data_IF_061659295007
#
_entry.id   IF_061659295007
#
_cell.length_a   1.000
_cell.length_b   1.000
_cell.length_c   1.000
_cell.angle_alpha   90.00
_cell.angle_beta   90.00
_cell.angle_gamma   90.00
#
_symmetry.space_group_name_H-M   'P 1'
#
loop_
_entity.id
_entity.type
_entity.pdbx_description
1 polymer ?
#
# COMPACT_ATOMS: atom_id res chain seq x y z
N UNK A 1 5.16 12.49 20.61
CA UNK A 1 4.78 13.85 19.68
C UNK A 1 3.79 14.73 20.48
N UNK A 2 4.30 16.20 20.62
CA UNK A 2 3.09 17.14 21.18
C UNK A 2 2.70 17.43 19.73
N UNK A 3 1.24 17.62 19.82
CA UNK A 3 0.20 18.14 19.07
C UNK A 3 0.43 19.52 18.26
N UNK A 4 1.14 20.70 19.21
CA UNK A 4 1.05 21.54 18.47
C UNK A 4 2.35 21.44 17.68
N UNK A 5 3.21 20.60 17.70
CA UNK A 5 4.30 20.50 16.97
C UNK A 5 4.01 20.37 15.16
N UNK A 6 2.91 19.37 15.16
CA UNK A 6 1.97 19.06 13.78
C UNK A 6 1.95 20.62 12.91
N UNK A 7 1.44 21.66 13.31
CA UNK A 7 0.70 22.58 12.78
C UNK A 7 -0.66 22.20 12.28
N UNK A 8 -1.15 21.63 12.49
CA UNK A 8 -2.51 21.16 11.83
C UNK A 8 -3.12 22.21 11.51
N UNK A 9 -3.91 22.28 10.48
CA UNK A 9 -5.23 22.79 10.17
C UNK A 9 -6.25 22.59 10.84
N UNK A 10 -7.69 23.54 11.25
CA UNK A 10 -8.40 23.59 12.04
C UNK A 10 -9.27 23.09 10.09
N UNK A 11 -10.06 22.04 10.79
CA UNK A 11 -10.95 21.35 9.66
C UNK A 11 -12.48 21.33 10.00
N UNK A 12 -13.29 21.78 9.27
CA UNK A 12 -14.94 21.49 9.35
C UNK A 12 -15.48 20.26 8.26
N UNK A 13 -15.62 19.05 9.46
CA UNK A 13 -15.92 18.02 8.82
C UNK A 13 -16.98 18.34 7.66
N UNK A 14 -18.02 18.41 8.23
CA UNK A 14 -18.92 19.58 7.12
C UNK A 14 -18.84 19.76 5.63
N UNK A 15 -17.72 20.21 5.72
CA UNK A 15 -17.25 20.82 4.49
C UNK A 15 -16.72 19.93 3.78
N UNK A 16 -16.83 18.50 3.80
CA UNK A 16 -16.02 17.20 3.19
C UNK A 16 -16.99 17.40 2.18
N UNK A 17 -16.72 16.79 1.11
CA UNK A 17 -17.62 15.96 -0.19
C UNK A 17 -17.11 14.45 0.45
N UNK A 18 -18.94 14.12 0.47
CA UNK A 18 -19.19 12.37 0.40
C UNK A 18 -17.94 11.34 -0.37
N UNK A 19 -17.61 11.90 -1.54
CA UNK A 19 -16.94 10.85 -2.36
C UNK A 19 -15.71 10.49 -1.92
N UNK A 20 -14.97 11.29 -1.79
CA UNK A 20 -13.28 11.07 -1.17
C UNK A 20 -13.46 11.66 0.03
N UNK A 21 -14.31 11.07 1.35
CA UNK A 21 -13.77 11.95 2.26
C UNK A 21 -12.55 11.38 3.27
N UNK A 22 -12.23 10.43 3.01
CA UNK A 22 -10.82 10.09 3.34
C UNK A 22 -9.63 10.85 2.87
N UNK A 23 -9.71 10.67 1.90
CA UNK A 23 -8.35 11.42 1.32
C UNK A 23 -8.76 13.33 1.07
N UNK A 24 -10.01 13.54 1.39
CA UNK A 24 -10.13 15.16 1.65
C UNK A 24 -10.20 15.50 3.16
N UNK A 25 -10.14 14.77 4.06
CA UNK A 25 -9.61 14.89 5.62
C UNK A 25 -8.41 14.87 5.11
N UNK A 26 -7.39 14.26 4.93
CA UNK A 26 -5.76 14.72 4.61
C UNK A 26 -5.48 15.92 3.70
N UNK A 27 -6.21 16.25 3.02
CA UNK A 27 -5.88 17.28 2.18
C UNK A 27 -6.78 18.86 2.97
N UNK A 28 -7.43 18.88 3.80
CA UNK A 28 -8.22 19.80 4.52
C UNK A 28 -6.92 19.89 5.80
N UNK A 29 -6.47 18.73 6.32
CA UNK A 29 -5.62 18.86 7.56
C UNK A 29 -3.93 19.38 6.75
N UNK A 30 -4.00 19.35 5.75
CA UNK A 30 -2.14 19.66 4.87
C UNK A 30 -1.19 18.53 5.46
N UNK A 31 -2.11 16.86 5.42
CA UNK A 31 -1.34 15.95 5.18
C UNK A 31 -0.89 15.20 4.07
N UNK A 32 -2.17 15.88 3.01
CA UNK A 32 -1.75 15.46 1.80
C UNK A 32 -1.84 17.13 0.78
N UNK A 33 -0.78 17.76 0.15
CA UNK A 33 -0.69 18.35 -0.46
C UNK A 33 -0.73 18.45 -1.71
N UNK A 34 -1.64 19.03 -2.90
CA UNK A 34 -1.65 18.66 -4.04
C UNK A 34 -0.65 20.17 -4.47
N UNK A 35 0.46 19.96 -5.60
CA UNK A 35 1.37 21.23 -5.84
C UNK A 35 0.70 21.06 -6.99
N UNK A 36 0.84 20.02 -7.94
CA UNK A 36 -0.39 19.77 -9.40
C UNK A 36 -1.14 18.40 -9.42
N UNK A 37 -2.45 18.08 -10.32
CA UNK A 37 -2.67 17.21 -10.73
C UNK A 37 -2.17 16.10 -11.02
N UNK A 38 -2.22 14.85 -9.63
CA UNK A 38 -1.22 13.91 -9.50
C UNK A 38 0.03 14.03 -9.12
N UNK A 39 0.57 15.23 -8.56
CA UNK A 39 1.82 15.29 -8.19
C UNK A 39 1.07 15.84 -6.60
N UNK A 40 1.80 15.17 -4.88
CA UNK A 40 1.46 15.63 -4.11
C UNK A 40 2.62 15.25 -3.40
N UNK A 41 2.56 16.49 -2.28
CA UNK A 41 3.61 16.14 -0.95
C UNK A 41 2.69 15.90 0.27
N UNK A 42 3.23 14.97 1.65
CA UNK A 42 3.10 14.60 2.45
C UNK A 42 3.69 14.71 3.68
N UNK A 43 2.34 14.84 4.67
CA UNK A 43 2.62 15.29 6.15
C UNK A 43 3.25 14.17 6.61
N UNK A 44 3.41 14.19 8.08
CA UNK A 44 4.26 13.24 9.08
C UNK A 44 2.89 12.07 9.24
N UNK A 45 1.74 12.57 9.38
CA UNK A 45 0.62 11.51 9.62
C UNK A 45 1.06 10.24 8.30
N UNK A 46 0.92 10.81 7.09
CA UNK A 46 1.20 9.85 5.99
C UNK A 46 2.39 9.47 6.30
N UNK A 47 3.31 10.40 6.33
CA UNK A 47 4.99 9.56 5.57
C UNK A 47 5.23 8.05 7.19
N UNK A 48 4.22 8.27 8.19
CA UNK A 48 4.48 7.34 9.53
C UNK A 48 3.49 6.28 8.84
N UNK A 49 2.42 6.42 8.41
CA UNK A 49 1.92 5.40 8.01
C UNK A 49 2.22 4.37 7.05
N UNK A 50 2.83 5.41 5.93
CA UNK A 50 3.77 5.01 4.81
C UNK A 50 4.72 4.04 5.48
N UNK A 51 5.60 4.66 5.66
CA UNK A 51 6.40 3.25 6.58
C UNK A 51 5.91 2.21 7.60
N UNK A 52 5.04 2.28 8.11
CA UNK A 52 4.13 0.85 8.88
C UNK A 52 4.11 0.02 7.99
N UNK A 53 3.66 0.75 6.96
CA UNK A 53 3.37 -0.78 5.44
C UNK A 53 4.79 -0.96 4.96
N UNK A 54 5.29 -0.23 4.24
CA UNK A 54 6.52 -0.51 4.10
C UNK A 54 7.32 -1.62 4.74
N UNK A 55 7.27 -1.42 6.43
CA UNK A 55 7.73 -2.62 7.24
C UNK A 55 7.14 -3.90 7.17
N UNK A 56 5.48 -3.51 6.93
CA UNK A 56 4.70 -4.80 7.00
C UNK A 56 5.51 -5.73 4.98
N UNK A 57 5.04 -5.15 4.57
CA UNK A 57 5.92 -5.66 2.94
C UNK A 57 7.24 -5.72 3.46
N UNK A 58 8.04 -5.54 3.74
CA UNK A 58 9.68 -6.04 3.86
C UNK A 58 9.61 -7.22 5.12
N UNK A 59 9.09 -7.16 6.04
CA UNK A 59 8.98 -8.27 7.21
C UNK A 59 8.64 -9.69 6.14
N UNK A 60 7.33 -9.24 5.19
CA UNK A 60 6.67 -10.49 5.07
C UNK A 60 7.22 -11.19 3.26
N UNK A 61 8.31 -9.81 2.54
CA UNK A 61 9.13 -10.75 2.03
C UNK A 61 10.13 -11.25 2.28
N UNK A 62 11.01 -10.53 3.11
CA UNK A 62 12.36 -11.65 3.89
C UNK A 62 11.57 -12.52 4.51
N UNK A 63 10.78 -12.96 4.83
CA UNK A 63 10.17 -14.06 5.36
C UNK A 63 10.26 -15.01 4.49
N UNK A 64 10.45 -15.01 3.35
CA UNK A 64 9.83 -15.70 2.14
C UNK A 64 11.47 -15.66 1.20
N UNK A 65 12.75 -15.38 1.44
CA UNK A 65 13.58 -15.05 1.33
C UNK A 65 13.91 -14.15 -0.20
N UNK A 66 13.09 -13.24 0.00
CA UNK A 66 13.07 -12.07 -1.43
C UNK A 66 14.04 -11.30 -0.30
N UNK A 67 14.95 -10.38 -1.49
CA UNK A 67 15.85 -9.68 -1.26
C UNK A 67 15.95 -8.24 -1.98
N UNK A 68 16.41 -7.24 -0.42
CA UNK A 68 15.89 -5.81 -0.83
C UNK A 68 17.05 -5.40 -2.04
N UNK A 69 16.80 -4.63 -2.44
CA UNK A 69 17.50 -4.06 -3.33
C UNK A 69 17.09 -2.42 -4.04
N UNK A 70 17.76 -1.68 -4.79
CA UNK A 70 17.23 -0.43 -5.39
C UNK A 70 17.96 -0.01 -7.23
N UNK A 71 16.81 0.07 -7.70
CA UNK A 71 16.96 0.43 -9.01
C UNK A 71 17.29 1.94 -9.25
N UNK A 72 17.92 2.07 -10.73
CA UNK A 72 18.18 3.89 -10.92
C UNK A 72 16.57 4.08 -11.01
N UNK A 73 16.47 5.62 -10.60
CA UNK A 73 15.12 6.15 -10.78
C UNK A 73 15.17 6.85 -12.40
N UNK A 74 16.24 6.98 -12.70
CA UNK A 74 16.42 7.80 -14.18
C UNK A 74 17.72 6.86 -14.70
N UNK A 75 16.92 6.28 -15.90
CA UNK A 75 16.64 4.87 -17.20
C UNK A 75 17.30 5.50 -18.27
N UNK A 76 18.36 5.02 -18.51
CA UNK A 76 18.92 5.32 -19.73
C UNK A 76 18.23 4.73 -20.91
N UNK A 77 18.00 5.18 -21.96
CA UNK A 77 17.07 4.46 -23.25
C UNK A 77 17.33 3.46 -23.70
N UNK A 78 19.12 2.87 -24.12
CA UNK A 78 19.18 1.95 -24.18
C UNK A 78 18.59 1.12 -23.46
N UNK A 79 18.68 0.80 -22.31
CA UNK A 79 18.19 -0.62 -21.89
C UNK A 79 16.80 -0.93 -22.41
N UNK A 80 16.31 -0.03 -22.23
CA UNK A 80 14.54 0.25 -22.68
C UNK A 80 14.34 -0.38 -24.68
N UNK A 81 15.59 0.36 -24.87
CA UNK A 81 15.56 -0.34 -26.27
C UNK A 81 15.80 -1.93 -26.35
N UNK A 82 16.82 -2.41 -25.29
CA UNK A 82 17.12 -4.02 -25.64
C UNK A 82 15.77 -4.90 -25.43
N UNK A 83 14.64 -4.28 -24.53
CA UNK A 83 13.72 -4.90 -24.12
C UNK A 83 12.67 -4.62 -25.43
N UNK A 84 12.94 -3.94 -26.34
CA UNK A 84 11.88 -3.40 -27.36
C UNK A 84 10.83 -2.39 -26.87
N UNK A 85 10.75 -1.75 -25.52
CA UNK A 85 9.67 -1.52 -24.70
C UNK A 85 9.67 0.38 -24.83
N UNK A 86 11.13 1.13 -25.16
CA UNK A 86 10.81 2.26 -25.22
C UNK A 86 10.03 3.18 -25.95
N UNK A 87 9.66 2.75 -27.40
CA UNK A 87 8.41 3.29 -28.43
C UNK A 87 6.82 3.12 -27.58
N UNK A 88 7.18 1.86 -27.27
CA UNK A 88 5.80 1.67 -26.57
C UNK A 88 5.38 2.60 -25.23
N UNK A 89 6.21 2.80 -24.63
CA UNK A 89 6.25 3.42 -23.37
C UNK A 89 6.30 4.94 -23.81
N UNK A 90 6.88 5.22 -24.80
CA UNK A 90 7.51 6.63 -25.01
C UNK A 90 6.03 7.49 -25.85
N UNK A 91 5.66 6.57 -27.11
CA UNK A 91 4.84 7.16 -28.37
C UNK A 91 3.51 6.72 -28.02
N UNK A 92 3.39 5.28 -27.73
CA UNK A 92 2.10 4.29 -28.22
C UNK A 92 1.77 4.68 -26.73
N UNK A 93 1.90 3.93 -25.51
CA UNK A 93 1.18 3.87 -24.28
C UNK A 93 1.01 5.95 -23.63
N UNK A 94 2.29 6.35 -24.07
CA UNK A 94 3.02 7.73 -23.56
C UNK A 94 2.76 7.87 -21.86
N UNK A 95 3.42 6.82 -21.62
CA UNK A 95 3.40 6.52 -20.00
C UNK A 95 4.86 7.10 -19.61
N UNK A 96 5.53 6.94 -20.13
CA UNK A 96 6.64 7.43 -19.42
C UNK A 96 7.21 8.69 -19.69
N UNK A 97 7.84 9.35 -18.87
CA UNK A 97 8.38 10.67 -18.34
C UNK A 97 10.05 10.67 -19.06
N UNK A 98 10.48 11.73 -20.07
CA UNK A 98 11.54 11.28 -20.64
C UNK A 98 12.31 12.71 -20.76
N UNK A 99 13.83 12.38 -20.81
CA UNK A 99 14.72 13.39 -20.23
C UNK A 99 15.86 13.44 -21.49
N UNK A 100 15.49 14.45 -22.11
CA UNK A 100 16.91 14.59 -23.26
C UNK A 100 17.47 15.68 -23.38
N UNK A 101 19.50 15.41 -23.24
CA UNK A 101 20.05 16.52 -22.99
C UNK A 101 21.26 16.32 -23.93
N UNK A 102 22.66 16.74 -23.44
CA UNK A 102 24.00 16.52 -24.21
C UNK A 102 24.58 15.00 -23.68
N UNK A 103 24.00 14.61 -22.73
CA UNK A 103 24.29 13.25 -22.09
C UNK A 103 24.04 11.54 -22.61
N UNK A 104 22.68 12.00 -23.07
CA UNK A 104 21.71 10.95 -23.87
C UNK A 104 20.12 11.36 -23.58
N UNK A 105 19.62 10.41 -23.55
CA UNK A 105 18.31 10.32 -23.48
C UNK A 105 17.84 9.26 -22.35
N UNK A 106 16.57 9.64 -21.59
CA UNK A 106 16.58 8.80 -19.98
C UNK A 106 15.36 8.54 -20.21
N UNK A 107 14.86 7.61 -19.45
CA UNK A 107 13.35 7.48 -18.81
C UNK A 107 13.32 8.03 -17.06
N UNK A 108 11.89 8.69 -16.64
CA UNK A 108 11.71 8.38 -15.26
C UNK A 108 11.17 7.07 -15.21
N UNK A 109 12.10 6.41 -13.92
CA UNK A 109 11.44 4.95 -14.09
C UNK A 109 9.54 4.56 -13.64
N UNK A 110 8.97 4.38 -14.56
CA UNK A 110 7.23 3.67 -14.52
C UNK A 110 7.49 2.24 -13.67
N UNK A 111 8.54 1.64 -13.99
CA UNK A 111 8.59 0.16 -13.73
C UNK A 111 10.29 -0.62 -13.48
N UNK A 112 10.74 -1.41 -13.34
CA UNK A 112 12.10 -1.36 -13.76
C UNK A 112 12.10 -3.09 -14.05
N UNK A 113 11.13 -3.47 -14.84
CA UNK A 113 12.49 -4.73 -15.50
C UNK A 113 13.71 -4.68 -16.48
N UNK A 114 13.81 -3.71 -16.69
CA UNK A 114 15.05 -3.99 -17.62
C UNK A 114 16.57 -3.89 -16.88
N UNK A 115 15.69 -2.84 -15.87
CA UNK A 115 16.98 -2.41 -14.51
C UNK A 115 17.39 -4.17 -14.12
N UNK A 116 16.27 -4.77 -13.39
CA UNK A 116 16.11 -5.98 -12.58
C UNK A 116 16.78 -7.07 -13.24
N UNK A 117 16.58 -7.46 -15.12
CA UNK A 117 17.34 -8.55 -15.45
C UNK A 117 18.81 -8.05 -16.29
N UNK A 118 18.73 -7.02 -15.92
CA UNK A 118 20.35 -6.46 -15.93
C UNK A 118 21.03 -7.05 -14.55
N UNK A 119 19.93 -7.07 -13.68
CA UNK A 119 20.69 -6.43 -12.40
C UNK A 119 20.97 -8.23 -11.70
N UNK A 120 20.36 -8.82 -12.11
CA UNK A 120 20.02 -10.78 -11.67
C UNK A 120 20.86 -11.19 -12.69
N UNK A 121 21.29 -11.11 -14.15
CA UNK A 121 22.05 -11.88 -15.10
C UNK A 121 23.36 -11.64 -14.95
N UNK A 122 24.22 -10.61 -13.93
CA UNK A 122 24.93 -10.43 -13.13
C UNK A 122 25.53 -10.86 -12.24
N UNK A 123 24.07 -11.49 -11.27
CA UNK A 123 24.21 -11.91 -10.22
C UNK A 123 23.87 -13.31 -9.96
N UNK A 124 22.99 -13.79 -10.70
CA UNK A 124 22.76 -15.09 -10.99
C UNK A 124 23.04 -15.75 -12.52
N UNK A 125 24.66 -16.08 -12.38
CA UNK A 125 25.12 -16.53 -13.87
C UNK A 125 25.32 -18.29 -13.73
N UNK A 126 24.44 -18.93 -13.06
CA UNK A 126 24.07 -20.51 -12.81
C UNK A 126 22.72 -20.93 -12.17
N UNK A 127 22.22 -21.89 -12.84
CA UNK A 127 21.23 -22.84 -11.86
C UNK A 127 21.12 -22.76 -10.68
N UNK A 128 22.34 -22.77 -10.13
CA UNK A 128 22.61 -22.52 -8.46
C UNK A 128 22.62 -21.73 -7.77
N UNK A 129 22.12 -20.35 -8.40
CA UNK A 129 21.88 -19.09 -7.97
C UNK A 129 20.43 -18.92 -8.04
N UNK A 130 19.76 -19.79 -8.71
CA UNK A 130 18.13 -20.27 -8.87
C UNK A 130 16.91 -20.47 -8.02
N UNK A 131 16.06 -20.39 -7.16
CA UNK A 131 15.20 -19.20 -7.69
C UNK A 131 15.93 -17.90 -6.77
N UNK A 132 15.59 -17.09 -7.55
CA UNK A 132 15.96 -15.71 -6.85
C UNK A 132 14.56 -14.64 -7.17
N UNK A 133 14.54 -13.82 -5.72
CA UNK A 133 13.54 -12.89 -6.17
C UNK A 133 14.13 -11.33 -4.77
N UNK A 134 14.32 -10.39 -5.94
CA UNK A 134 14.72 -8.81 -5.73
C UNK A 134 13.82 -8.24 -5.73
N UNK A 135 13.30 -7.46 -4.80
CA UNK A 135 12.04 -6.31 -4.71
C UNK A 135 12.67 -5.14 -4.56
N UNK A 136 11.99 -3.72 -4.52
CA UNK A 136 12.59 -2.54 -4.22
C UNK A 136 11.28 -1.92 -3.72
N UNK A 137 11.38 -0.94 -2.92
CA UNK A 137 10.04 -0.06 -2.33
C UNK A 137 10.72 1.26 -2.83
N UNK A 138 9.60 2.38 -4.07
CA UNK A 138 10.61 3.45 -4.32
C UNK A 138 9.51 3.85 -5.05
N UNK A 139 9.52 5.28 -5.34
CA UNK A 139 9.15 6.14 -6.29
C UNK A 139 8.89 6.24 -7.84
N UNK A 140 7.96 5.75 -8.40
CA UNK A 140 7.53 5.66 -9.43
C UNK A 140 6.75 6.68 -10.15
N UNK A 141 7.26 6.77 -11.63
CA UNK A 141 6.44 8.18 -12.91
C UNK A 141 5.73 7.73 -14.13
N UNK A 142 4.73 8.21 -14.15
CA UNK A 142 3.73 7.70 -14.79
C UNK A 142 3.11 8.56 -15.34
N UNK A 143 2.88 8.74 -16.92
CA UNK A 143 2.28 10.53 -17.56
C UNK A 143 0.94 9.50 -17.32
N UNK A 144 0.31 9.68 -16.00
CA UNK A 144 -1.21 9.83 -16.18
C UNK A 144 -2.11 10.98 -16.92
N UNK A 145 -2.65 10.78 -18.05
CA UNK A 145 -3.51 12.20 -18.83
C UNK A 145 -4.19 12.59 -17.96
N UNK A 146 -5.11 11.51 -16.90
CA UNK A 146 -6.00 12.36 -16.26
C UNK A 146 -5.86 11.61 -15.08
N UNK A 147 -4.85 12.23 -14.35
CA UNK A 147 -4.67 11.98 -12.91
C UNK A 147 -6.35 11.93 -11.73
N UNK A 148 -6.53 11.45 -11.26
CA UNK A 148 -8.42 11.36 -10.89
C UNK A 148 -7.93 10.42 -9.54
N UNK A 149 -8.79 10.64 -8.54
CA UNK A 149 -9.09 9.86 -7.55
C UNK A 149 -7.94 10.10 -6.31
N UNK A 150 -7.21 11.55 -6.71
CA UNK A 150 -6.00 11.71 -6.00
C UNK A 150 -5.07 10.56 -5.64
N UNK A 151 -4.93 9.51 -4.87
CA UNK A 151 -3.70 8.61 -4.70
C UNK A 151 -4.20 7.53 -5.27
N UNK A 152 -5.35 6.98 -6.23
CA UNK A 152 -5.98 6.11 -6.71
C UNK A 152 -4.74 6.16 -7.75
N UNK A 153 -4.92 7.47 -8.32
CA UNK A 153 -3.89 7.32 -9.98
C UNK A 153 -3.20 8.91 -9.81
N UNK A 154 -2.07 8.81 -9.30
CA UNK A 154 -0.81 9.93 -9.19
C UNK A 154 -0.24 10.02 -10.57
N UNK A 155 0.72 10.70 -10.73
CA UNK A 155 1.80 11.05 -11.47
C UNK A 155 3.10 10.13 -10.80
N UNK A 156 3.39 10.65 -9.36
CA UNK A 156 4.07 10.20 -8.76
C UNK A 156 3.97 9.43 -7.62
N UNK A 157 4.58 8.38 -6.82
CA UNK A 157 3.82 6.83 -6.29
C UNK A 157 4.75 6.25 -5.92
N UNK A 158 4.84 5.83 -4.84
CA UNK A 158 5.69 4.42 -3.99
C UNK A 158 4.76 3.46 -4.33
N UNK A 159 6.08 2.69 -4.87
CA UNK A 159 5.53 1.03 -5.10
C UNK A 159 6.58 0.28 -4.89
N UNK A 160 6.01 -1.54 -3.83
CA UNK A 160 7.04 -2.13 -4.06
C UNK A 160 6.97 -2.73 -5.36
N UNK A 161 8.30 -3.08 -5.83
CA UNK A 161 7.90 -3.63 -7.22
C UNK A 161 9.41 -4.79 -6.70
N UNK A 162 8.52 -6.13 -7.29
CA UNK A 162 9.44 -7.44 -7.50
C UNK A 162 9.57 -8.09 -8.50
N UNK A 163 10.74 -9.06 -8.71
CA UNK A 163 10.83 -9.65 -9.85
C UNK A 163 11.39 -10.87 -9.56
N UNK A 164 11.20 -11.97 -9.97
CA UNK A 164 12.11 -13.32 -9.73
C UNK A 164 12.34 -13.76 -11.28
N UNK A 165 13.74 -14.90 -10.57
CA UNK A 165 14.57 -14.86 -11.77
C UNK A 165 14.41 -16.99 -11.37
N UNK A 166 13.92 -17.63 -12.56
CA UNK A 166 13.25 -18.98 -12.35
C UNK A 166 14.36 -19.97 -13.33
N UNK A 167 14.64 -21.27 -12.84
CA UNK A 167 14.94 -21.74 -14.09
C UNK A 167 14.29 -22.52 -15.43
N UNK A 168 13.17 -22.76 -15.04
CA UNK A 168 11.89 -23.22 -15.79
C UNK A 168 10.52 -22.43 -15.45
N UNK A 169 9.53 -22.77 -15.90
CA UNK A 169 8.68 -22.31 -15.95
C UNK A 169 7.83 -23.33 -14.59
N UNK A 170 7.95 -24.28 -14.69
CA UNK A 170 7.38 -24.92 -13.41
C UNK A 170 7.84 -24.21 -12.01
N UNK A 171 9.18 -24.14 -12.30
CA UNK A 171 9.71 -22.80 -11.09
C UNK A 171 9.20 -21.91 -11.08
N UNK A 172 8.93 -21.17 -12.23
CA UNK A 172 8.41 -19.51 -12.25
C UNK A 172 7.01 -19.52 -11.58
N UNK A 173 5.95 -20.83 -11.77
CA UNK A 173 4.55 -21.01 -11.13
C UNK A 173 4.88 -20.97 -9.78
N UNK A 174 5.91 -21.62 -9.67
CA UNK A 174 6.31 -22.05 -8.02
C UNK A 174 6.48 -20.40 -6.83
N UNK A 175 7.20 -19.82 -7.47
CA UNK A 175 7.96 -18.65 -7.39
C UNK A 175 6.76 -17.37 -7.42
N UNK A 176 5.63 -17.46 -8.44
CA UNK A 176 4.23 -16.60 -8.49
C UNK A 176 3.28 -17.27 -7.44
N UNK A 177 3.53 -18.39 -6.87
CA UNK A 177 2.28 -18.75 -5.62
C UNK A 177 2.93 -18.48 -4.66
N UNK A 178 4.39 -18.73 -4.24
CA UNK A 178 5.15 -17.92 -3.25
C UNK A 178 4.48 -16.17 -2.75
N UNK A 179 4.75 -15.55 -3.91
CA UNK A 179 4.40 -14.21 -4.30
C UNK A 179 2.89 -14.01 -3.76
N UNK A 180 1.90 -14.76 -4.21
CA UNK A 180 0.54 -14.68 -4.19
C UNK A 180 0.56 -14.27 -2.53
N UNK A 181 0.88 -15.88 -1.73
CA UNK A 181 0.53 -15.69 -0.57
C UNK A 181 1.01 -15.06 0.63
N UNK A 182 2.29 -14.09 -0.20
CA UNK A 182 3.02 -13.14 0.71
C UNK A 182 2.18 -11.83 0.10
N UNK A 183 1.50 -11.65 -0.56
CA UNK A 183 0.34 -10.28 -0.93
C UNK A 183 -0.65 -10.90 0.11
N UNK A 184 -1.07 -11.70 0.36
CA UNK A 184 -2.37 -12.26 0.60
C UNK A 184 -2.11 -11.86 2.45
N UNK A 185 -1.05 -12.27 3.12
CA UNK A 185 -0.60 -12.52 4.11
C UNK A 185 -0.42 -10.41 4.51
N UNK A 186 0.80 -9.92 3.73
CA UNK A 186 0.70 -8.34 3.39
C UNK A 186 -0.78 -7.82 3.56
N UNK A 187 -1.91 -8.09 2.98
CA UNK A 187 -3.03 -7.19 3.13
C UNK A 187 -4.04 -7.85 4.45
N UNK A 188 -3.88 -9.05 4.74
CA UNK A 188 -4.13 -9.78 6.05
C UNK A 188 -3.80 -8.78 7.04
N UNK A 189 -2.31 -8.17 7.11
CA UNK A 189 -1.76 -7.81 8.18
C UNK A 189 -2.61 -6.44 8.38
N UNK A 190 -2.63 -5.85 7.48
CA UNK A 190 -2.82 -4.63 6.89
C UNK A 190 -4.40 -4.76 7.59
N UNK A 191 -5.29 -5.65 7.46
CA UNK A 191 -6.66 -5.39 7.42
C UNK A 191 -7.49 -4.93 6.22
N UNK A 192 -7.25 -5.63 5.24
CA UNK A 192 -7.74 -5.42 4.49
C UNK A 192 -8.07 -6.51 3.29
N UNK A 193 -9.29 -6.86 3.54
CA UNK A 193 -9.80 -8.04 2.32
C UNK A 193 -9.66 -7.52 0.95
N UNK A 194 -8.77 -8.62 0.16
CA UNK A 194 -8.87 -8.67 -1.00
C UNK A 194 -9.67 -9.70 -1.67
N UNK A 195 -9.56 -9.46 -2.82
CA UNK A 195 -10.29 -10.29 -3.72
C UNK A 195 -9.47 -10.46 -5.09
N UNK A 196 -8.65 -12.24 -5.06
CA UNK A 196 -7.51 -12.19 -5.86
C UNK A 196 -8.48 -12.14 -7.55
N UNK A 197 -8.10 -11.30 -8.22
CA UNK A 197 -8.69 -11.09 -9.84
C UNK A 197 -7.89 -11.33 -11.14
N UNK A 198 -7.97 -12.47 -11.62
CA UNK A 198 -7.99 -12.55 -13.17
C UNK A 198 -8.32 -11.23 -14.04
N UNK A 199 -6.93 -10.52 -14.42
CA UNK A 199 -7.24 -9.72 -15.88
C UNK A 199 -6.09 -9.60 -16.65
N UNK A 200 -6.29 -8.72 -17.98
CA UNK A 200 -5.02 -8.40 -18.56
C UNK A 200 -3.95 -8.51 -18.37
N UNK A 201 -3.10 -8.69 -19.15
CA UNK A 201 -1.21 -8.40 -19.07
C UNK A 201 -0.78 -7.18 -19.52
N UNK A 202 -1.93 -6.48 -20.13
CA UNK A 202 -1.37 -5.25 -20.85
C UNK A 202 0.28 -5.07 -21.48
N UNK A 203 0.61 -4.08 -21.51
CA UNK A 203 1.50 -3.75 -21.91
C UNK A 203 3.15 -3.80 -21.33
N UNK A 204 3.09 -4.72 -20.16
CA UNK A 204 4.00 -5.83 -19.58
C UNK A 204 4.07 -6.91 -20.19
N UNK A 205 2.73 -7.44 -20.66
CA UNK A 205 3.15 -8.58 -21.12
C UNK A 205 3.23 -10.17 -20.21
N UNK A 206 3.37 -11.27 -21.02
CA UNK A 206 2.96 -12.44 -19.83
C UNK A 206 2.06 -13.13 -20.61
N UNK A 207 2.10 -14.27 -19.44
CA UNK A 207 0.94 -15.10 -20.03
C UNK A 207 -0.11 -15.62 -19.12
N UNK A 208 -0.04 -14.92 -17.99
CA UNK A 208 -0.76 -14.45 -16.84
C UNK A 208 -1.02 -13.39 -15.82
N UNK A 209 -2.19 -12.86 -15.52
CA UNK A 209 -1.97 -11.47 -14.71
C UNK A 209 -2.91 -12.11 -13.92
N UNK A 210 -2.59 -11.26 -12.21
CA UNK A 210 -3.64 -11.50 -11.76
C UNK A 210 -3.36 -9.72 -10.89
N UNK A 211 -4.51 -9.22 -10.07
CA UNK A 211 -4.46 -7.88 -9.38
C UNK A 211 -5.41 -8.75 -7.97
N UNK A 212 -4.84 -7.85 -7.32
CA UNK A 212 -5.40 -8.28 -5.97
C UNK A 212 -6.36 -7.16 -5.39
N UNK A 213 -7.53 -6.71 -5.58
CA UNK A 213 -8.95 -5.73 -5.45
C UNK A 213 -8.88 -6.11 -4.21
N UNK A 214 -9.45 -4.64 -3.95
CA UNK A 214 -9.81 -4.48 -2.64
C UNK A 214 -11.37 -3.77 -2.87
N UNK A 215 -12.60 -4.07 -2.06
CA UNK A 215 -14.00 -3.60 -2.60
C UNK A 215 -13.96 -2.03 -2.18
N UNK A 216 -14.40 -1.06 -2.61
CA UNK A 216 -14.21 0.41 -2.13
C UNK A 216 -15.54 1.22 -3.33
N UNK A 217 -16.68 1.95 -2.65
CA UNK A 217 -17.10 2.43 -3.25
C UNK A 217 -16.50 3.18 -4.70
N UNK A 218 -15.41 3.93 -4.08
CA UNK A 218 -14.66 5.16 -4.79
C UNK A 218 -13.39 3.65 -5.99
N UNK A 219 -13.73 2.67 -5.73
CA UNK A 219 -13.26 2.04 -6.95
C UNK A 219 -13.12 2.25 -8.43
N UNK A 220 -12.68 2.29 -9.37
CA UNK A 220 -12.45 2.58 -10.41
C UNK A 220 -12.59 1.37 -11.74
N UNK A 221 -12.47 0.05 -10.92
CA UNK A 221 -12.86 -1.56 -11.19
C UNK A 221 -13.93 -1.96 -11.20
N UNK A 222 -14.75 -2.93 -11.67
CA UNK A 222 -15.68 -3.72 -12.02
C UNK A 222 -14.96 -5.08 -11.99
N UNK A 223 -15.26 -5.85 -10.75
CA UNK A 223 -14.98 -7.24 -10.59
C UNK A 223 -16.30 -8.28 -10.82
N UNK A 224 -16.32 -9.18 -11.13
CA UNK A 224 -17.07 -10.51 -10.74
C UNK A 224 -16.52 -11.36 -10.01
N UNK A 225 -16.92 -11.60 -8.51
CA UNK A 225 -16.15 -11.98 -7.89
C UNK A 225 -17.15 -13.79 -7.30
N UNK A 226 -16.30 -14.62 -7.15
CA UNK A 226 -16.88 -16.02 -6.61
C UNK A 226 -16.56 -15.91 -5.10
N UNK A 227 -17.66 -15.84 -4.32
CA UNK A 227 -17.42 -15.88 -2.82
C UNK A 227 -16.99 -17.44 -1.97
N UNK A 228 -17.31 -18.36 -2.73
CA UNK A 228 -17.27 -20.18 -2.43
C UNK A 228 -15.98 -20.31 -2.91
N UNK A 229 -15.64 -20.06 -4.27
CA UNK A 229 -14.40 -20.17 -4.51
C UNK A 229 -13.00 -19.08 -4.45
N UNK A 230 -13.12 -17.82 -3.96
CA UNK A 230 -12.37 -16.67 -3.88
C UNK A 230 -11.61 -15.97 -4.65
N UNK A 231 -12.60 -16.36 -5.89
CA UNK A 231 -11.76 -16.33 -7.35
C UNK A 231 -12.49 -14.80 -8.36
N UNK A 232 -11.84 -13.81 -8.34
CA UNK A 232 -12.09 -12.57 -9.24
C UNK A 232 -11.70 -12.58 -10.34
N UNK A 233 -12.59 -12.04 -11.26
CA UNK A 233 -12.57 -11.55 -12.88
C UNK A 233 -13.05 -10.16 -12.63
N UNK A 234 -11.92 -9.65 -13.36
CA UNK A 234 -12.03 -8.13 -14.03
C UNK A 234 -12.95 -8.16 -15.36
N UNK A 235 -14.00 -7.52 -14.93
CA UNK A 235 -14.83 -7.39 -16.56
C UNK A 235 -14.43 -7.54 -17.79
N UNK A 236 -13.22 -6.65 -18.00
CA UNK A 236 -12.33 -6.79 -19.01
C UNK A 236 -11.92 -8.24 -19.73
N UNK A 237 -12.05 -9.07 -18.79
CA UNK A 237 -11.48 -10.77 -19.11
C UNK A 237 -12.59 -10.99 -19.73
N UNK A 238 -13.92 -10.28 -19.89
CA UNK A 238 -15.34 -11.12 -20.56
C UNK A 238 -15.17 -10.59 -22.10
N UNK A 239 -14.82 -9.58 -22.88
CA UNK A 239 -14.52 -9.02 -23.63
C UNK A 239 -13.65 -9.94 -24.59
N UNK A 240 -12.75 -10.62 -23.60
CA UNK A 240 -11.54 -11.78 -24.59
C UNK A 240 -12.00 -12.49 -25.92
N UNK A 241 -11.32 -12.43 -26.81
CA UNK A 241 -12.11 -13.82 -27.87
C UNK A 241 -12.14 -14.92 -27.57
N UNK A 242 -11.23 -15.68 -26.14
CA UNK A 242 -10.87 -16.73 -25.96
C UNK A 242 -11.77 -16.96 -24.56
N UNK A 243 -12.50 -16.17 -24.30
CA UNK A 243 -13.06 -16.08 -22.79
C UNK A 243 -13.39 -17.60 -22.40
N UNK A 244 -14.21 -17.88 -22.97
CA UNK A 244 -14.94 -19.27 -22.60
C UNK A 244 -13.80 -20.55 -22.25
N UNK A 245 -13.34 -20.61 -23.29
CA UNK A 245 -11.89 -21.58 -22.70
C UNK A 245 -10.94 -20.67 -21.44
N UNK A 246 -10.93 -19.60 -21.15
CA UNK A 246 -10.31 -19.00 -20.06
C UNK A 246 -10.81 -18.56 -18.65
N UNK A 247 -12.12 -18.91 -18.64
CA UNK A 247 -13.36 -19.28 -17.38
C UNK A 247 -12.84 -20.53 -17.22
N UNK A 248 -12.93 -21.36 -18.22
CA UNK A 248 -13.17 -22.48 -17.86
C UNK A 248 -11.65 -23.44 -17.25
N UNK A 249 -10.83 -22.27 -17.59
CA UNK A 249 -9.53 -22.99 -16.80
C UNK A 249 -9.37 -22.72 -15.73
N UNK A 250 -10.21 -21.40 -15.25
CA UNK A 250 -10.36 -21.25 -14.08
C UNK A 250 -11.18 -21.33 -13.39
N UNK A 251 -12.06 -22.89 -14.00
CA UNK A 251 -12.98 -23.68 -13.07
C UNK A 251 -14.57 -22.42 -12.58
N UNK A 252 -14.26 -21.76 -13.85
CA UNK A 252 -16.00 -20.41 -13.82
C UNK A 252 -16.90 -21.17 -14.71
N UNK A 253 -17.78 -21.55 -14.09
CA UNK A 253 -18.43 -22.45 -14.90
C UNK A 253 -19.95 -21.00 -15.30
N UNK A 254 -20.08 -20.15 -14.15
CA UNK A 254 -21.12 -19.87 -14.09
C UNK A 254 -21.10 -18.44 -13.95
N UNK A 255 -20.85 -17.31 -14.51
CA UNK A 255 -20.38 -15.73 -14.21
C UNK A 255 -21.79 -15.09 -14.11
N UNK A 256 -22.74 -15.72 -14.70
CA UNK A 256 -24.10 -15.06 -13.97
C UNK A 256 -24.31 -15.09 -12.32
N UNK A 257 -23.65 -16.17 -12.37
CA UNK A 257 -24.00 -16.87 -10.73
C UNK A 257 -23.24 -15.43 -9.17
N UNK A 258 -21.88 -14.90 -9.86
CA UNK A 258 -20.82 -14.21 -10.13
C UNK A 258 -21.60 -13.15 -9.07
N UNK A 259 -20.78 -12.03 -7.95
CA UNK A 259 -21.70 -11.23 -7.62
C UNK A 259 -20.49 -9.92 -7.85
N UNK A 260 -21.24 -8.55 -8.59
CA UNK A 260 -20.29 -7.63 -8.79
C UNK A 260 -19.90 -6.68 -7.70
N UNK A 261 -18.40 -6.09 -8.03
CA UNK A 261 -17.79 -5.67 -7.05
C UNK A 261 -17.46 -4.34 -7.13
N UNK A 262 -17.71 -2.99 -7.11
CA UNK A 262 -16.66 -1.73 -7.64
C UNK A 262 -15.68 -2.38 -6.52
N UNK A 263 -14.29 -1.97 -7.15
CA UNK A 263 -12.76 -2.24 -6.97
C UNK A 263 -12.09 -1.18 -6.98
N UNK A 264 -10.85 -1.08 -6.23
CA UNK A 264 -9.38 -0.68 -6.80
C UNK A 264 -8.18 -1.64 -6.64
N UNK A 265 -7.29 -1.87 -7.44
CA UNK A 265 -6.25 -2.81 -7.44
C UNK A 265 -5.25 -2.03 -7.02
N UNK A 266 -4.61 -2.68 -5.67
CA UNK A 266 -3.63 -2.52 -4.67
C UNK A 266 -2.68 -2.99 -4.86
N UNK A 267 -2.11 -4.10 -5.58
CA UNK A 267 -1.10 -4.87 -6.40
C UNK A 267 -0.98 -5.85 -7.34
N UNK A 268 -0.23 -6.25 -8.62
CA UNK A 268 -0.69 -7.09 -8.74
C UNK A 268 0.57 -8.14 -9.64
N UNK A 269 0.49 -9.20 -9.75
CA UNK A 269 1.62 -10.34 -10.20
C UNK A 269 1.26 -10.74 -11.92
N UNK A 270 2.85 -10.82 -12.26
CA UNK A 270 2.74 -11.14 -13.76
C UNK A 270 3.94 -12.39 -13.79
N UNK A 271 3.11 -13.26 -14.60
CA UNK A 271 4.29 -14.52 -15.63
C UNK A 271 4.43 -14.08 -16.67
N UNK A 272 5.58 -13.31 -16.25
CA UNK A 272 6.79 -12.68 -17.60
C UNK A 272 7.60 -13.38 -18.52
N UNK A 273 7.44 -15.21 -18.28
CA UNK A 273 7.95 -15.89 -18.98
C UNK A 273 9.80 -15.83 -19.23
N UNK A 274 10.10 -16.01 -20.63
CA UNK A 274 11.61 -15.49 -21.29
C UNK A 274 11.42 -14.33 -21.85
N UNK A 275 10.21 -13.22 -21.44
CA UNK A 275 10.28 -12.34 -23.09
C UNK A 275 11.70 -11.32 -22.57
N UNK A 276 11.72 -10.88 -21.09
CA UNK A 276 13.00 -10.04 -21.16
C UNK A 276 14.38 -10.71 -20.98
N UNK A 277 14.46 -11.72 -20.43
CA UNK A 277 15.72 -12.77 -21.03
C UNK A 277 16.30 -12.62 -22.01
N UNK A 278 15.48 -12.87 -22.98
CA UNK A 278 15.51 -13.83 -24.14
C UNK A 278 15.85 -12.51 -25.00
N UNK A 279 15.28 -11.12 -25.28
CA UNK A 279 15.11 -9.91 -25.75
C UNK A 279 16.31 -9.08 -25.42
N UNK A 280 17.07 -8.93 -24.74
CA UNK A 280 17.81 -8.54 -24.09
C UNK A 280 19.06 -9.66 -23.92
N UNK A 281 19.40 -11.13 -24.07
CA UNK A 281 20.37 -11.58 -24.49
C UNK A 281 20.72 -11.88 -23.12
N UNK A 282 20.04 -12.14 -22.08
CA UNK A 282 20.86 -12.46 -20.56
C UNK A 282 20.51 -13.59 -20.31
N UNK A 283 21.10 -14.83 -20.08
CA UNK A 283 21.39 -16.24 -20.08
C UNK A 283 21.70 -16.52 -18.50
N UNK A 284 21.26 -17.63 -17.83
CA UNK A 284 22.44 -18.48 -17.13
C UNK A 284 22.97 -19.93 -17.69
N UNK A 285 23.76 -19.93 -16.95
CA UNK A 285 24.04 -21.23 -17.28
C UNK A 285 23.72 -22.58 -16.51
N UNK A 286 23.18 -23.76 -17.04
CA UNK A 286 22.40 -24.61 -16.76
C UNK A 286 22.94 -26.09 -16.54
N UNK A 287 22.79 -26.42 -15.76
CA UNK A 287 23.14 -28.21 -15.37
C UNK A 287 24.20 -28.86 -16.21
N UNK A 288 23.83 -28.72 -17.45
CA UNK A 288 24.31 -29.32 -18.71
C UNK A 288 25.52 -28.34 -19.27
N UNK A 289 25.82 -27.29 -18.62
CA UNK A 289 26.54 -26.19 -19.41
C UNK A 289 25.96 -24.78 -20.45
N UNK A 290 24.72 -25.36 -20.59
CA UNK A 290 24.29 -24.70 -22.00
C UNK A 290 23.85 -23.58 -21.37
N UNK A 291 23.42 -22.15 -22.63
CA UNK A 291 23.17 -21.26 -21.84
C UNK A 291 21.63 -21.08 -21.88
N UNK A 292 20.91 -20.76 -20.82
CA UNK A 292 19.25 -20.76 -20.56
C UNK A 292 18.79 -19.63 -20.82
N UNK A 293 17.35 -18.78 -20.86
CA UNK A 293 16.88 -17.59 -20.06
C UNK A 293 16.11 -17.77 -19.60
N UNK A 294 16.61 -16.60 -18.60
CA UNK A 294 15.96 -17.10 -17.06
C UNK A 294 13.87 -16.10 -17.57
N UNK A 295 13.17 -17.51 -16.53
CA UNK A 295 11.82 -17.40 -16.47
C UNK A 295 11.64 -16.42 -15.23
N UNK A 296 10.75 -15.38 -15.27
CA UNK A 296 10.56 -14.21 -15.01
C UNK A 296 9.22 -14.13 -14.35
N UNK A 297 9.09 -13.65 -13.29
CA UNK A 297 7.43 -12.97 -12.95
C UNK A 297 8.10 -11.61 -12.44
N UNK A 298 7.37 -10.64 -12.50
CA UNK A 298 7.19 -9.66 -12.12
C UNK A 298 6.17 -9.11 -10.77
N UNK A 299 6.00 -8.40 -10.28
CA UNK A 299 5.55 -8.34 -9.02
C UNK A 299 5.22 -6.53 -7.98
N UNK A 300 4.03 -6.21 -8.27
CA UNK A 300 3.80 -4.82 -7.74
C UNK A 300 2.73 -4.64 -6.87
N UNK A 301 3.00 -3.89 -5.58
CA UNK A 301 1.57 -3.45 -4.53
C UNK A 301 2.04 -1.59 -4.70
N UNK A 302 0.98 -1.00 -4.86
CA UNK A 302 1.18 0.46 -4.83
C UNK A 302 0.75 1.11 -3.60
N UNK A 303 1.62 1.48 -2.08
CA UNK A 303 1.65 1.79 -1.12
C UNK A 303 0.50 2.80 -0.68
N UNK A 304 0.07 4.22 -1.79
CA UNK A 304 -0.50 5.21 -1.45
C UNK A 304 -2.04 4.36 -1.95
N UNK A 305 -2.56 3.17 -2.93
CA UNK A 305 -3.66 3.05 -3.22
C UNK A 305 -4.04 2.47 -1.87
N UNK A 306 -3.27 1.71 -1.23
CA UNK A 306 -3.41 0.83 0.54
C UNK A 306 -3.55 1.83 1.24
N UNK A 307 -2.95 2.93 1.75
CA UNK A 307 -3.38 3.86 3.01
C UNK A 307 -4.68 4.37 1.86
N UNK A 308 -5.11 5.08 1.17
CA UNK A 308 -6.25 5.74 0.59
C UNK A 308 -7.30 4.60 0.92
N UNK A 309 -6.94 3.12 0.63
CA UNK A 309 -8.03 2.20 1.11
C UNK A 309 -8.48 1.80 2.24
N UNK A 310 -7.35 1.87 3.15
CA UNK A 310 -7.23 1.62 5.05
C UNK A 310 -7.68 3.10 5.46
N UNK A 311 -7.88 4.45 5.14
CA UNK A 311 -8.54 5.56 5.45
C UNK A 311 -9.97 5.55 5.38
N UNK A 312 -10.26 5.07 3.52
CA UNK A 312 -11.41 5.05 3.32
C UNK A 312 -12.42 4.04 4.10
N UNK A 313 -12.22 2.37 4.06
CA UNK A 313 -12.74 1.63 4.99
C UNK A 313 -13.02 1.60 6.51
N UNK A 314 -11.86 2.66 6.83
CA UNK A 314 -12.27 3.22 8.36
C UNK A 314 -12.81 4.58 8.73
N UNK A 315 -13.60 5.07 7.61
CA UNK A 315 -14.52 5.95 7.75
C UNK A 315 -15.69 5.55 9.16
N UNK A 316 -15.82 6.82 9.99
CA UNK A 316 -16.60 6.83 10.91
C UNK A 316 -17.51 8.12 11.11
N UNK A 317 -19.01 7.46 10.89
CA UNK A 317 -20.60 8.55 11.18
C UNK A 317 -21.09 8.57 11.61
N UNK A 318 -21.50 9.16 12.35
CA UNK A 318 -22.53 9.36 13.80
C UNK A 318 -23.89 10.75 13.28
N UNK A 319 -24.46 10.17 13.18
CA UNK A 319 -26.19 10.18 12.89
C UNK A 319 -26.15 10.77 11.58
N UNK A 320 -25.56 10.03 10.12
CA UNK A 320 -25.09 10.34 9.30
C UNK A 320 -24.24 11.04 8.44
N UNK A 321 -23.34 11.91 9.69
CA UNK A 321 -22.33 13.07 9.36
C UNK A 321 -20.78 12.10 9.75
N UNK A 322 -20.24 12.78 8.60
CA UNK A 322 -18.94 12.10 9.17
C UNK A 322 -18.13 12.76 10.10
N UNK A 323 -17.70 12.10 11.05
CA UNK A 323 -17.22 12.17 12.55
C UNK A 323 -15.56 12.08 12.08
N UNK A 324 -15.16 11.28 10.84
CA UNK A 324 -13.40 11.12 10.38
C UNK A 324 -13.26 9.62 10.46
N UNK A 325 -11.87 8.70 10.79
CA UNK A 325 -11.95 7.74 10.71
C UNK A 325 -11.00 7.44 12.10
N UNK A 326 -11.06 5.68 12.33
CA UNK A 326 -10.16 5.21 13.06
C UNK A 326 -9.53 4.24 12.72
N UNK A 327 -7.90 4.18 12.59
CA UNK A 327 -6.82 3.32 11.94
C UNK A 327 -6.50 1.96 13.07
N UNK A 328 -6.88 0.41 12.12
CA UNK A 328 -6.26 -0.32 12.88
C UNK A 328 -5.39 -0.17 13.89
N UNK A 329 -5.51 -0.60 14.79
CA UNK A 329 -4.15 -0.57 16.26
C UNK A 329 -2.83 -0.97 15.32
N UNK A 330 -2.80 -2.07 15.07
CA UNK A 330 -1.74 -2.41 14.36
C UNK A 330 -1.00 -1.51 13.53
N UNK A 331 -1.85 -1.06 12.74
CA UNK A 331 -0.95 -0.47 11.39
C UNK A 331 -0.98 1.79 12.04
N UNK A 332 -2.06 1.94 12.91
CA UNK A 332 -2.03 3.38 13.20
C UNK A 332 -0.53 3.96 13.89
N UNK A 333 -0.53 5.17 12.87
CA UNK A 333 1.02 5.89 13.53
C UNK A 333 1.31 6.32 15.11
N UNK A 334 0.38 6.33 15.16
CA UNK A 334 -0.04 6.93 16.80
C UNK A 334 -1.01 6.13 17.36
N UNK A 335 -0.75 5.46 18.04
CA UNK A 335 -1.48 4.26 19.41
C UNK A 335 -2.17 5.11 19.71
N UNK A 336 -2.13 6.24 20.98
CA UNK A 336 -3.24 6.87 21.55
C UNK A 336 -2.62 7.96 21.31
N UNK A 337 -3.92 9.35 21.61
CA UNK A 337 -3.76 10.60 21.81
C UNK A 337 -4.39 10.59 22.79
N UNK A 338 -3.43 11.51 23.78
CA UNK A 338 -3.35 11.69 25.31
C UNK A 338 -4.16 13.42 25.29
N UNK A 339 -5.31 13.63 25.88
CA UNK A 339 -5.76 15.25 26.15
C UNK A 339 -5.49 15.10 27.36
N UNK A 340 -5.94 16.46 28.12
CA UNK A 340 -5.75 16.82 29.14
C UNK A 340 -6.31 18.19 29.59
N UNK A 341 -6.92 18.22 30.98
CA UNK A 341 -7.26 19.92 31.47
C UNK A 341 -6.57 20.49 31.86
N UNK A 342 -6.32 21.74 32.22
CA UNK A 342 -4.79 22.48 32.54
C UNK A 342 -3.91 21.84 33.66
N UNK A 343 -5.11 21.54 34.70
CA UNK A 343 -4.63 20.83 36.16
C UNK A 343 -3.90 19.84 36.10
N UNK A 344 -4.45 19.10 35.02
CA UNK A 344 -3.31 17.65 35.39
C UNK A 344 -2.59 17.70 33.93
N UNK A 345 -2.10 18.26 33.66
CA UNK A 345 -0.62 18.57 32.83
C UNK A 345 0.42 18.07 33.13
N UNK A 346 0.61 17.60 34.45
CA UNK A 346 1.45 16.60 34.94
C UNK A 346 1.45 15.66 34.89
N UNK A 347 -0.12 15.01 34.89
CA UNK A 347 0.00 13.56 34.80
C UNK A 347 -0.17 13.23 33.37
N UNK A 348 -0.66 14.20 32.60
CA UNK A 348 -0.94 13.60 31.03
C UNK A 348 0.87 13.60 30.30
N UNK A 349 2.07 14.37 31.03
CA UNK A 349 3.21 14.58 30.81
C UNK A 349 3.69 12.99 31.10
N UNK A 350 3.59 12.53 32.58
CA UNK A 350 3.56 11.23 32.86
C UNK A 350 3.33 10.53 32.09
N UNK A 351 2.17 10.10 31.43
CA UNK A 351 1.67 9.29 30.50
C UNK A 351 2.13 9.03 29.53
N UNK A 352 2.67 10.19 28.64
CA UNK A 352 3.31 10.57 27.87
C UNK A 352 4.71 9.75 27.54
N UNK A 353 4.80 10.01 28.67
CA UNK A 353 6.78 9.89 29.00
C UNK A 353 6.63 8.31 29.04
N UNK A 354 5.91 7.91 30.10
CA UNK A 354 5.86 6.43 30.00
C UNK A 354 5.50 5.20 28.86
N UNK A 355 4.86 5.94 27.81
CA UNK A 355 4.35 5.44 27.23
C UNK A 355 5.45 5.08 25.98
N UNK A 356 6.04 6.26 25.79
CA UNK A 356 7.12 6.56 25.08
C UNK A 356 8.42 5.84 25.24
N UNK A 357 9.08 5.38 26.51
CA UNK A 357 9.50 5.17 26.87
C UNK A 357 9.37 3.62 26.58
N UNK A 358 8.48 2.71 26.62
CA UNK A 358 8.21 1.60 26.18
C UNK A 358 7.25 1.56 24.68
N UNK A 359 8.82 2.91 23.61
CA UNK A 359 8.12 2.49 22.18
C UNK A 359 6.50 2.52 22.20
N UNK A 360 5.90 2.92 22.88
CA UNK A 360 3.89 3.08 22.31
C UNK A 360 3.67 4.46 21.69
N UNK A 361 3.98 4.21 20.84
CA UNK A 361 3.71 5.66 19.83
C UNK A 361 2.36 6.70 20.52
N UNK A 362 2.70 7.65 20.97
CA UNK A 362 1.20 8.20 21.45
C UNK A 362 1.52 9.99 21.33
N UNK A 363 0.46 10.58 21.01
CA UNK A 363 0.27 12.38 20.91
C UNK A 363 -0.06 12.27 22.27
N UNK A 364 0.51 13.60 22.45
CA UNK A 364 0.33 14.39 23.61
C UNK A 364 -0.22 15.75 23.00
N UNK A 365 -1.58 15.99 23.41
CA UNK A 365 -2.48 17.35 22.80
C UNK A 365 -1.90 18.49 24.01
N UNK A 366 -0.95 19.07 23.57
CA UNK A 366 -0.73 20.66 24.38
C UNK A 366 -1.17 21.55 24.03
N UNK A 367 -1.96 21.85 23.36
CA UNK A 367 -3.17 23.25 22.57
C UNK A 367 -4.49 23.56 23.86
N UNK A 368 -3.56 24.21 24.68
CA UNK A 368 -4.43 25.22 25.81
C UNK A 368 -5.28 25.69 25.51
N UNK A 369 -5.28 26.47 24.32
CA UNK A 369 -6.52 27.36 23.73
C UNK A 369 -7.37 26.96 23.08
N UNK A 370 -7.37 25.72 23.27
CA UNK A 370 -8.48 24.88 22.35
C UNK A 370 -9.50 24.10 24.21
N UNK A 371 -10.93 24.34 23.49
CA UNK A 371 -11.38 23.13 24.71
C UNK A 371 -11.38 21.71 24.36
N UNK A 372 -11.74 21.13 25.07
CA UNK A 372 -11.47 20.07 25.28
C UNK A 372 -12.39 19.11 24.42
N UNK A 373 -13.38 19.19 23.73
CA UNK A 373 -14.30 18.77 22.63
C UNK A 373 -13.97 19.37 21.52
N UNK A 374 -13.03 20.22 21.07
CA UNK A 374 -12.58 20.62 19.78
C UNK A 374 -11.40 19.45 20.11
N UNK A 375 -10.88 19.55 20.95
CA UNK A 375 -9.45 18.53 21.17
C UNK A 375 -9.83 17.10 20.81
N UNK A 376 -11.32 16.50 21.34
CA UNK A 376 -11.69 15.20 20.97
C UNK A 376 -11.75 14.97 19.70
N UNK A 377 -12.49 16.03 18.75
CA UNK A 377 -13.04 15.73 17.17
C UNK A 377 -11.57 15.71 16.26
N UNK A 378 -10.06 16.04 16.78
CA UNK A 378 -8.97 15.86 16.34
C UNK A 378 -8.42 14.63 16.27
N UNK A 379 -8.69 13.82 17.51
CA UNK A 379 -8.54 12.51 17.43
C UNK A 379 -9.00 12.13 16.04
N UNK A 380 -10.52 11.67 15.69
CA UNK A 380 -11.06 11.16 14.67
C UNK A 380 -10.39 11.97 13.04
N UNK A 381 -10.05 12.99 12.98
CA UNK A 381 -9.21 13.14 11.93
C UNK A 381 -8.27 12.75 11.57
N UNK A 382 -6.76 13.00 13.24
CA UNK A 382 -6.02 11.67 12.44
C UNK A 382 -6.04 10.45 12.88
N UNK A 383 -7.11 9.93 13.06
CA UNK A 383 -7.17 8.16 12.92
C UNK A 383 -6.70 7.48 14.09
N UNK A 384 -6.80 8.06 15.13
CA UNK A 384 -6.04 7.70 16.42
C UNK A 384 -6.73 6.49 16.97
N UNK A 385 -6.51 5.36 17.32
CA UNK A 385 -7.73 4.32 17.54
C UNK A 385 -7.77 4.53 19.01
N UNK A 386 -6.85 5.09 19.98
CA UNK A 386 -7.39 4.80 21.39
C UNK A 386 -7.57 6.55 21.76
N UNK A 387 -8.13 7.37 22.76
CA UNK A 387 -8.07 8.42 22.95
C UNK A 387 -8.42 7.95 25.10
N UNK A 388 -7.32 8.79 25.53
CA UNK A 388 -7.27 8.96 26.82
C UNK A 388 -7.68 10.63 27.26
N UNK A 389 -8.61 10.80 28.27
CA UNK A 389 -9.04 12.48 28.62
C UNK A 389 -8.59 12.84 30.17
N UNK A 390 -7.71 13.21 30.14
CA UNK A 390 -7.27 13.41 31.92
C UNK A 390 -7.84 14.42 31.82
N UNK A 391 -9.24 14.24 33.19
CA UNK A 391 -9.77 15.71 33.56
C UNK A 391 -10.24 15.34 35.07
N UNK A 392 -11.46 16.30 35.40
CA UNK A 392 -12.31 16.08 36.99
C UNK A 392 -12.94 14.76 36.91
N UNK A 393 -12.98 13.87 36.00
CA UNK A 393 -13.12 12.26 36.49
C UNK A 393 -12.18 11.67 36.29
N UNK A 394 -10.96 11.59 36.40
CA UNK A 394 -9.74 11.20 36.73
C UNK A 394 -9.78 10.81 38.35
N UNK A 395 -10.09 9.81 38.79
CA UNK A 395 -9.72 9.26 40.45
C UNK A 395 -8.22 8.92 40.86
N UNK A 396 -7.33 9.23 40.05
CA UNK A 396 -5.81 9.15 40.36
C UNK A 396 -5.29 8.08 40.36
N UNK A 397 -6.17 6.82 39.81
CA UNK A 397 -5.75 5.29 40.09
C UNK A 397 -6.15 4.96 38.59
N UNK A 398 -7.41 5.19 37.83
CA UNK A 398 -7.40 4.91 36.96
C UNK A 398 -7.29 5.62 35.85
N UNK A 399 -6.96 4.87 34.33
CA UNK A 399 -6.90 5.83 32.99
C UNK A 399 -8.51 5.28 32.57
N UNK A 400 -9.63 6.08 31.96
CA UNK A 400 -10.32 5.58 30.99
C UNK A 400 -10.10 5.41 29.30
N UNK A 401 -9.71 4.55 28.95
CA UNK A 401 -9.12 4.54 27.64
C UNK A 401 -9.90 4.18 26.59
N UNK A 402 -10.55 5.18 25.62
CA UNK A 402 -11.36 4.53 24.60
C UNK A 402 -11.17 4.52 23.41
N UNK A 403 -11.60 3.68 23.13
CA UNK A 403 -11.75 2.67 21.59
C UNK A 403 -12.67 3.54 21.00
N UNK A 404 -11.62 4.61 19.91
CA UNK A 404 -12.33 5.53 18.93
C UNK A 404 -13.43 5.16 18.10
N UNK A 405 -13.09 3.60 17.44
CA UNK A 405 -13.66 3.08 16.67
C UNK A 405 -15.32 2.87 16.86
N UNK A 406 -15.25 1.98 18.10
CA UNK A 406 -16.58 1.53 19.26
C UNK A 406 -16.88 2.13 19.43
N UNK A 407 -16.52 3.05 20.30
CA UNK A 407 -16.89 4.18 21.68
C UNK A 407 -16.51 3.46 23.27
N UNK A 408 -16.43 1.78 22.76
CA UNK A 408 -16.12 1.37 24.16
C UNK A 408 -14.82 2.14 24.92
N UNK A 409 -15.30 2.11 26.28
CA UNK A 409 -14.23 2.87 27.25
C UNK A 409 -13.72 2.05 28.73
N UNK A 410 -12.71 1.67 28.00
CA UNK A 410 -12.10 0.80 29.45
C UNK A 410 -11.00 1.39 30.96
N UNK A 411 -11.72 0.71 31.73
CA UNK A 411 -11.01 1.49 32.42
C UNK A 411 -9.68 0.56 33.30
N UNK A 412 -8.62 0.90 32.67
CA UNK A 412 -7.40 0.50 32.64
C UNK A 412 -6.33 1.48 34.00
N UNK A 413 -5.59 0.85 35.40
CA UNK A 413 -4.96 0.75 36.31
C UNK A 413 -3.69 1.86 35.74
N UNK A 414 -2.92 2.90 36.55
CA UNK A 414 -1.95 3.36 36.36
C UNK A 414 -0.63 2.17 36.09
N UNK A 415 -0.69 1.53 36.54
CA UNK A 415 0.14 0.37 36.86
C UNK A 415 0.56 -0.49 35.85
N UNK A 416 -0.64 -0.66 35.12
CA UNK A 416 -1.21 -1.77 33.82
C UNK A 416 -1.37 -0.70 32.37
N UNK A 417 -0.74 0.37 31.93
CA UNK A 417 -1.28 0.88 31.03
C UNK A 417 -0.49 0.47 30.22
N UNK A 418 0.73 0.30 30.24
CA UNK A 418 1.76 -0.50 29.63
C UNK A 418 1.62 -1.53 28.82
N UNK A 419 1.18 -2.63 29.83
CA UNK A 419 0.89 -3.92 29.58
C UNK A 419 -0.66 -4.03 28.91
N UNK A 420 -1.75 -2.84 28.78
CA UNK A 420 -2.53 -3.01 28.09
C UNK A 420 -2.03 -2.51 26.68
N UNK A 421 -1.44 -1.45 26.40
CA UNK A 421 -1.07 -1.19 25.62
C UNK A 421 -0.26 -2.18 24.36
N UNK A 422 0.34 -2.82 25.46
CA UNK A 422 1.30 -3.81 24.73
C UNK A 422 0.64 -5.35 24.01
N UNK A 423 -0.75 -5.46 24.67
CA UNK A 423 -1.62 -6.65 24.40
C UNK A 423 -2.37 -6.56 23.32
N UNK A 424 -2.50 -4.62 23.28
CA UNK A 424 -3.53 -4.64 22.22
C UNK A 424 -2.53 -4.53 20.86
N UNK A 425 -1.70 -4.37 20.95
CA UNK A 425 -0.12 -4.86 19.63
C UNK A 425 -0.15 -5.71 19.28
N UNK A 426 -0.29 -7.44 20.58
CA UNK A 426 -0.03 -8.72 20.07
C UNK A 426 -1.61 -9.28 19.32
N UNK A 427 -2.40 -9.20 19.80
CA UNK A 427 -3.56 -9.18 19.72
C UNK A 427 -3.53 -9.33 17.60
N UNK A 428 -2.75 -9.56 16.63
CA UNK A 428 -2.91 -9.66 15.49
C UNK A 428 -2.72 -10.77 15.03
#
# INVERSE_FOLDING_TARGET
>A
MKLSQLNMKKINLEDIDSHYSGQDILLKLGELYQFESGIYGYGNLWVKLERTVENIIIEELDKRGCIQVEFPKLQPKKIWEQSNRWDMYTKEGDIMFTLKNNLGEYGLAPTAEECATLFGANRLPSYKNLPAIYYQIGEKFRKEIRARGYLFRPRTFVMMDAYSFDKSEEDMKKTYQLMHEAYMAIFARLGLKIMPTVSDNGVIGGSVAEEFQAATPLGEDEILFDEENGIGINREVLDFPNRDDYLKQLGVTHVEALKSYTTVELGNNFQLGTKYSTSMKLFFKDEDGVDKPYYMGCYGIGLGRIIACLIENNLLYENDKLKGFALPYSIAPYKVQIIYQTDYQLQAEKLYQQLEEHHISAILDDRKDLGIGNRIKDVYVLGTPKMIVIGKKFDGIHYSVEDTKTGIVDSVNISDIVDYFEKNGKNR
#
